data_IF_168045523970
#
_entry.id   IF_168045523970
#
_cell.length_a   1.000
_cell.length_b   1.000
_cell.length_c   1.000
_cell.angle_alpha   90.00
_cell.angle_beta   90.00
_cell.angle_gamma   90.00
#
_symmetry.space_group_name_H-M   'P 1'
#
loop_
_entity.id
_entity.type
_entity.pdbx_description
1 polymer ?
#
# COMPACT_ATOMS: atom_id res chain seq x y z
N UNK A 1 4.44 5.45 -6.68
CA UNK A 1 3.04 5.30 -6.87
C UNK A 1 1.75 6.11 -6.83
N UNK A 2 1.93 6.86 -5.98
CA UNK A 2 1.13 8.63 -5.25
C UNK A 2 1.60 9.35 -6.21
N UNK A 3 2.74 9.32 -6.60
CA UNK A 3 3.14 10.41 -8.16
C UNK A 3 2.35 10.07 -9.67
N UNK A 4 2.81 9.12 -9.48
CA UNK A 4 1.86 8.40 -11.00
C UNK A 4 0.79 8.48 -10.87
N UNK A 5 -0.45 7.90 -9.75
CA UNK A 5 -1.91 8.33 -9.43
C UNK A 5 -1.88 9.57 -9.51
N UNK A 6 -1.38 10.82 -9.30
CA UNK A 6 -1.38 12.08 -10.11
C UNK A 6 -1.63 12.46 -10.97
N UNK A 7 -0.38 12.10 -11.61
CA UNK A 7 0.12 12.29 -13.36
C UNK A 7 -1.17 11.48 -13.72
N UNK A 8 -2.13 10.26 -13.06
CA UNK A 8 -2.84 9.72 -14.33
C UNK A 8 -4.00 10.34 -14.14
N UNK A 9 -4.41 10.90 -12.69
CA UNK A 9 -5.35 11.81 -13.03
C UNK A 9 -5.99 13.15 -13.33
N UNK A 10 -4.35 13.80 -13.87
CA UNK A 10 -4.06 14.88 -14.88
C UNK A 10 -4.59 14.51 -16.17
N UNK A 11 -3.84 13.38 -16.47
CA UNK A 11 -3.93 12.80 -17.99
C UNK A 11 -5.04 12.54 -18.43
N UNK A 12 -6.02 13.03 -19.09
CA UNK A 12 -6.98 12.53 -20.17
C UNK A 12 -7.67 11.74 -20.03
N UNK A 13 -7.61 10.89 -19.07
CA UNK A 13 -8.89 9.82 -18.73
C UNK A 13 -10.13 10.54 -17.85
N UNK A 14 -10.72 11.55 -18.40
CA UNK A 14 -12.15 11.63 -17.87
C UNK A 14 -13.16 10.87 -17.43
N UNK A 15 -12.75 9.99 -16.33
CA UNK A 15 -13.60 8.90 -15.59
C UNK A 15 -14.80 9.82 -14.64
N UNK A 16 -15.74 9.85 -15.59
CA UNK A 16 -16.78 10.18 -14.78
C UNK A 16 -17.08 9.95 -13.05
N UNK A 17 -16.36 8.71 -13.17
CA UNK A 17 -16.36 7.79 -11.44
C UNK A 17 -15.02 8.14 -10.86
N UNK A 18 -15.14 8.69 -9.76
CA UNK A 18 -13.93 9.13 -9.04
C UNK A 18 -13.54 7.42 -8.75
N UNK A 19 -13.96 6.66 -8.45
CA UNK A 19 -13.52 5.07 -8.10
C UNK A 19 -12.90 4.09 -9.27
N UNK A 20 -12.87 4.72 -10.52
CA UNK A 20 -12.93 3.61 -11.55
C UNK A 20 -11.12 3.75 -11.89
N UNK A 21 -10.15 4.93 -11.37
CA UNK A 21 -8.69 5.43 -11.84
C UNK A 21 -8.13 4.37 -10.68
N UNK A 22 -8.92 4.70 -9.49
CA UNK A 22 -7.91 4.09 -8.19
C UNK A 22 -7.90 2.56 -8.51
N UNK A 23 -9.72 2.39 -8.53
CA UNK A 23 -9.43 0.43 -9.12
C UNK A 23 -8.66 -0.21 -10.34
N UNK A 24 -8.38 0.31 -11.53
CA UNK A 24 -7.66 0.23 -12.41
C UNK A 24 -6.36 0.58 -12.58
N UNK A 25 -5.83 1.40 -11.59
CA UNK A 25 -4.25 1.15 -10.95
C UNK A 25 -4.22 0.44 -10.38
N UNK A 26 -4.29 0.51 -9.58
CA UNK A 26 -4.60 -0.88 -8.01
C UNK A 26 -4.17 -1.93 -8.78
N UNK A 27 -5.49 -2.65 -9.68
CA UNK A 27 -5.71 -4.08 -10.11
C UNK A 27 -4.39 -4.27 -11.20
N UNK A 28 -3.90 -3.31 -12.23
CA UNK A 28 -2.57 -3.13 -12.52
C UNK A 28 -1.32 -3.50 -12.09
N UNK A 29 -1.50 -2.70 -11.17
CA UNK A 29 -0.30 -2.74 -10.10
C UNK A 29 -0.25 -4.19 -9.52
N UNK A 30 -1.43 -4.86 -8.67
CA UNK A 30 -1.49 -5.90 -7.71
C UNK A 30 -1.34 -6.76 -8.81
N UNK A 31 -1.77 -6.93 -10.10
CA UNK A 31 -1.83 -8.34 -10.99
C UNK A 31 -0.54 -7.98 -11.52
N UNK A 32 0.24 -7.66 -11.96
CA UNK A 32 1.43 -7.13 -12.46
C UNK A 32 2.54 -8.00 -10.97
N UNK A 33 2.10 -7.69 -10.00
CA UNK A 33 3.00 -7.74 -8.74
C UNK A 33 2.61 -9.24 -7.99
N UNK A 34 1.27 -10.15 -8.60
CA UNK A 34 0.95 -11.45 -8.38
C UNK A 34 2.11 -12.24 -9.28
N UNK A 35 1.58 -11.90 -10.39
CA UNK A 35 2.50 -12.29 -11.58
C UNK A 35 3.98 -12.83 -11.26
N UNK A 36 4.72 -11.80 -10.93
CA UNK A 36 6.34 -11.52 -10.56
C UNK A 36 6.09 -12.29 -9.15
N UNK A 37 5.38 -12.56 -7.91
CA UNK A 37 5.92 -13.61 -6.64
C UNK A 37 5.36 -14.94 -7.52
N UNK A 38 4.27 -15.32 -7.81
CA UNK A 38 3.53 -16.35 -8.87
C UNK A 38 5.08 -16.93 -9.81
N UNK A 39 5.56 -16.19 -10.53
CA UNK A 39 6.41 -16.28 -11.42
C UNK A 39 7.55 -17.02 -10.08
N UNK A 40 8.20 -16.11 -9.08
CA UNK A 40 9.23 -16.54 -8.48
C UNK A 40 8.79 -17.46 -7.72
N UNK A 41 7.55 -17.88 -7.18
CA UNK A 41 7.36 -19.27 -6.66
C UNK A 41 7.24 -20.60 -7.20
N UNK A 42 7.30 -20.34 -8.79
CA UNK A 42 7.16 -21.79 -9.71
C UNK A 42 8.80 -21.44 -9.57
N UNK A 43 9.53 -20.70 -10.15
CA UNK A 43 11.11 -20.92 -10.34
C UNK A 43 11.70 -21.69 -9.86
N UNK A 44 11.61 -21.24 -8.67
CA UNK A 44 12.45 -21.61 -6.69
C UNK A 44 11.76 -22.70 -6.59
N UNK A 45 10.66 -23.72 -7.24
CA UNK A 45 10.07 -24.41 -6.69
C UNK A 45 9.78 -24.70 -5.35
N UNK A 46 9.15 -23.50 -5.04
CA UNK A 46 8.50 -23.32 -4.18
C UNK A 46 6.83 -23.47 -4.20
N UNK A 47 6.35 -24.14 -5.27
CA UNK A 47 4.90 -24.45 -5.42
C UNK A 47 4.38 -24.81 -4.38
N UNK A 48 4.77 -26.31 -3.65
CA UNK A 48 4.34 -27.31 -2.46
C UNK A 48 4.24 -26.70 -1.20
N UNK A 49 5.46 -26.15 -0.83
CA UNK A 49 5.67 -25.63 0.61
C UNK A 49 4.54 -24.15 0.69
N UNK A 50 4.32 -23.28 -0.59
CA UNK A 50 3.42 -22.47 -0.06
C UNK A 50 1.52 -23.19 0.00
N UNK A 51 1.61 -23.46 -0.94
CA UNK A 51 0.00 -24.52 -0.85
C UNK A 51 -0.19 -25.01 0.56
N UNK A 52 0.96 -25.65 1.21
CA UNK A 52 0.62 -26.35 2.06
C UNK A 52 0.70 -25.39 3.46
N UNK A 53 1.48 -23.97 2.97
CA UNK A 53 1.11 -22.78 4.27
C UNK A 53 0.05 -22.61 4.07
N UNK A 54 -0.35 -22.37 3.13
CA UNK A 54 -1.72 -21.82 2.32
C UNK A 54 -3.31 -22.42 3.70
N UNK A 55 -2.90 -23.63 3.46
CA UNK A 55 -3.84 -24.61 4.09
C UNK A 55 -4.06 -24.91 5.40
N UNK A 56 -2.53 -23.96 6.22
CA UNK A 56 -2.73 -23.88 7.87
C UNK A 56 -3.67 -22.95 8.36
N UNK A 57 -4.12 -23.22 9.65
CA UNK A 57 -5.26 -22.63 10.07
C UNK A 57 -4.95 -20.87 10.68
N UNK A 58 -3.51 -20.62 10.88
CA UNK A 58 -2.88 -19.01 10.49
C UNK A 58 -2.79 -18.18 9.19
N UNK A 59 -3.15 -19.36 8.57
CA UNK A 59 -2.95 -18.12 7.21
C UNK A 59 -4.51 -17.56 7.33
N UNK A 60 -5.25 -17.70 7.73
CA UNK A 60 -6.58 -17.07 7.78
C UNK A 60 -6.28 -15.21 8.50
N UNK A 61 -5.70 -15.31 9.41
CA UNK A 61 -5.29 -13.96 9.60
C UNK A 61 -4.23 -12.81 8.55
N UNK A 62 -3.73 -13.84 8.04
CA UNK A 62 -3.01 -13.31 6.91
C UNK A 62 -3.76 -12.84 5.51
N UNK A 63 -4.59 -14.03 5.54
CA UNK A 63 -5.92 -13.77 4.28
C UNK A 63 -6.87 -12.21 5.15
N UNK A 64 -6.87 -12.20 5.95
CA UNK A 64 -8.20 -10.74 6.73
C UNK A 64 -6.95 -9.56 6.75
N UNK A 65 -5.86 -9.75 7.15
CA UNK A 65 -4.59 -8.66 6.72
C UNK A 65 -4.42 -8.17 5.81
N UNK A 66 -4.53 -8.64 4.76
CA UNK A 66 -4.29 -9.05 3.25
C UNK A 66 -5.18 -8.30 2.32
N UNK A 67 -6.18 -8.68 2.80
CA UNK A 67 -7.76 -7.99 2.95
C UNK A 67 -8.04 -6.55 3.10
N UNK A 68 -7.95 -6.47 4.10
CA UNK A 68 -7.58 -5.28 4.52
C UNK A 68 -6.92 -4.10 4.22
N UNK A 69 -5.05 -4.52 4.41
CA UNK A 69 -4.24 -3.77 3.08
C UNK A 69 -3.99 -3.35 1.77
N UNK A 70 -4.31 -4.43 1.29
CA UNK A 70 -4.40 -4.52 -0.03
C UNK A 70 -6.01 -4.09 -0.55
N UNK A 71 -6.89 -4.72 -0.51
CA UNK A 71 -8.11 -3.65 -1.79
C UNK A 71 -8.61 -2.58 -0.63
N UNK A 72 -8.83 -3.06 0.68
CA UNK A 72 -9.19 -1.59 1.40
C UNK A 72 -8.55 -0.71 1.35
N UNK A 73 -6.91 -1.16 2.06
CA UNK A 73 -5.70 0.16 2.36
C UNK A 73 -5.51 0.78 0.71
N UNK A 74 -4.84 0.16 -0.01
CA UNK A 74 -4.92 0.86 -1.31
C UNK A 74 -5.97 1.36 -2.47
N UNK A 75 -7.05 0.93 -2.32
CA UNK A 75 -8.14 1.44 -2.85
C UNK A 75 -8.01 3.12 -1.92
N UNK A 76 -8.29 2.86 -0.71
CA UNK A 76 -8.34 4.09 0.10
C UNK A 76 -7.27 4.99 -0.02
N UNK A 77 -5.99 4.79 -0.07
CA UNK A 77 -4.95 5.50 -0.62
C UNK A 77 -4.70 5.89 -2.26
N UNK A 78 -5.44 5.95 -2.71
CA UNK A 78 -5.53 6.15 -4.28
C UNK A 78 -6.78 7.00 -4.35
N UNK A 79 -7.72 6.90 -3.38
CA UNK A 79 -8.95 7.66 -3.41
C UNK A 79 -8.84 8.92 -2.23
N UNK A 80 -8.00 9.31 -1.38
CA UNK A 80 -7.57 10.06 -0.74
C UNK A 80 -6.76 11.05 -1.55
N UNK A 81 -5.59 10.27 -2.46
CA UNK A 81 -4.46 11.07 -3.50
C UNK A 81 -5.69 11.73 -4.63
N UNK A 82 -6.55 11.12 -4.67
CA UNK A 82 -7.41 12.13 -5.53
C UNK A 82 -8.41 13.60 -4.98
N UNK A 83 -8.27 13.32 -3.72
CA UNK A 83 -9.35 14.33 -2.89
C UNK A 83 -8.60 15.19 -2.52
N UNK A 84 -6.88 14.98 -1.77
CA UNK A 84 -6.30 15.65 -0.92
C UNK A 84 -5.05 16.01 -2.09
N UNK A 85 -4.92 15.38 -3.26
CA UNK A 85 -3.19 15.05 -3.31
C UNK A 85 -1.92 14.20 -2.54
N UNK A 86 -1.23 14.34 -3.47
CA UNK A 86 0.08 12.65 -2.80
C UNK A 86 0.47 13.79 -1.42
N UNK A 87 0.89 14.76 -1.26
CA UNK A 87 1.82 14.81 -0.01
C UNK A 87 0.50 15.16 0.87
N UNK A 88 -0.32 15.19 0.92
CA UNK A 88 -1.25 15.06 2.45
C UNK A 88 -1.73 13.88 2.70
N UNK A 89 -1.77 13.12 1.29
CA UNK A 89 -2.36 11.43 1.79
C UNK A 89 -1.39 10.54 2.34
N UNK A 90 -0.04 11.08 1.98
CA UNK A 90 0.85 10.84 2.55
C UNK A 90 1.50 11.11 4.08
N UNK A 91 1.34 12.17 4.35
CA UNK A 91 1.27 12.72 6.00
C UNK A 91 0.60 11.72 6.65
N UNK A 92 -1.20 12.01 6.35
CA UNK A 92 -1.73 11.35 6.89
C UNK A 92 -2.11 10.00 6.94
N UNK A 93 -1.70 9.53 5.92
CA UNK A 93 -1.69 7.78 5.86
C UNK A 93 -0.38 6.81 6.61
N UNK A 94 0.82 8.32 7.11
CA UNK A 94 2.20 7.86 7.14
C UNK A 94 1.80 7.47 8.95
N UNK A 95 0.33 8.12 9.44
CA UNK A 95 0.27 7.46 10.92
C UNK A 95 -0.03 5.56 11.13
N UNK A 96 0.15 5.22 9.85
CA UNK A 96 -0.46 3.66 9.69
C UNK A 96 0.97 3.45 11.08
N UNK A 97 2.22 3.40 11.08
CA UNK A 97 2.79 2.51 11.87
C UNK A 97 2.24 2.73 14.08
N UNK A 98 1.75 3.69 13.88
CA UNK A 98 1.19 4.38 15.28
C UNK A 98 -0.31 3.19 15.48
N UNK A 99 -0.79 3.50 14.64
CA UNK A 99 -1.91 2.28 14.31
C UNK A 99 -1.55 0.93 14.94
N UNK A 100 -0.74 0.46 13.94
CA UNK A 100 -0.01 -0.72 14.16
C UNK A 100 1.09 -0.90 15.05
N UNK A 101 1.18 -0.44 15.95
CA UNK A 101 1.80 -0.30 17.30
C UNK A 101 0.99 -0.44 18.35
N UNK A 102 -0.10 0.33 18.13
CA UNK A 102 -1.57 0.29 19.20
C UNK A 102 -1.57 -1.13 19.09
N UNK A 103 -2.14 -1.87 17.63
CA UNK A 103 -2.71 -3.14 17.78
C UNK A 103 -1.68 -4.03 18.23
N UNK A 104 -0.45 -4.42 17.78
CA UNK A 104 0.71 -4.88 18.10
C UNK A 104 0.76 -5.03 19.97
N UNK A 105 0.13 -4.05 20.42
CA UNK A 105 0.78 -4.20 21.50
C UNK A 105 -0.52 -4.67 22.66
N UNK A 106 -1.62 -4.63 22.03
CA UNK A 106 -2.59 -4.91 22.35
C UNK A 106 -3.17 -6.84 22.12
N UNK A 107 -2.47 -7.22 20.82
CA UNK A 107 -2.90 -8.60 20.22
C UNK A 107 -1.58 -9.17 20.35
N UNK A 108 -0.45 -8.65 19.70
CA UNK A 108 0.93 -9.94 20.52
C UNK A 108 1.51 -9.51 21.48
N UNK A 109 1.22 -8.74 22.23
CA UNK A 109 1.27 -8.26 23.43
C UNK A 109 3.47 -7.85 23.50
N UNK A 110 3.24 -7.18 22.11
CA UNK A 110 4.76 -6.54 22.25
C UNK A 110 5.03 -5.55 22.87
N UNK A 111 5.77 -5.76 24.03
CA UNK A 111 6.89 -5.01 24.83
C UNK A 111 7.56 -3.44 23.94
N UNK A 112 7.31 -2.37 23.87
CA UNK A 112 8.33 -1.42 23.81
C UNK A 112 8.98 -0.66 24.28
N UNK A 113 10.15 -0.01 24.51
CA UNK A 113 10.89 0.84 25.22
C UNK A 113 10.43 2.20 24.73
N UNK A 114 10.67 2.86 25.56
CA UNK A 114 9.64 3.90 25.30
C UNK A 114 10.01 4.96 24.34
N UNK A 115 11.81 4.68 24.23
CA UNK A 115 12.64 5.83 22.94
C UNK A 115 11.86 5.25 21.61
N UNK A 116 11.52 3.97 21.76
CA UNK A 116 10.79 3.32 19.99
C UNK A 116 9.82 3.94 19.65
N UNK A 117 8.70 4.53 21.13
CA UNK A 117 7.65 5.40 20.83
C UNK A 117 7.79 6.68 20.64
N UNK A 118 8.80 7.21 21.30
CA UNK A 118 9.36 8.77 20.72
C UNK A 118 9.81 8.73 19.50
N UNK A 119 10.87 7.53 19.48
CA UNK A 119 11.28 7.78 17.76
C UNK A 119 10.39 7.81 17.00
N UNK A 120 9.04 6.90 16.75
CA UNK A 120 8.25 6.49 15.92
C UNK A 120 7.59 8.32 15.66
N UNK A 121 6.88 8.58 16.73
CA UNK A 121 6.29 10.21 16.76
C UNK A 121 6.97 11.28 16.42
N UNK A 122 8.38 11.33 16.47
CA UNK A 122 9.42 12.24 16.32
C UNK A 122 9.19 12.04 14.34
N UNK A 123 9.54 10.70 13.80
CA UNK A 123 9.45 10.32 12.85
C UNK A 123 8.36 10.68 12.03
N UNK A 124 7.03 10.42 12.25
CA UNK A 124 5.52 10.93 11.87
C UNK A 124 6.20 12.89 12.16
N UNK A 125 6.45 13.47 12.90
CA UNK A 125 6.19 14.86 13.08
C UNK A 125 7.18 15.56 12.00
N UNK A 126 8.48 14.58 11.63
CA UNK A 126 9.26 15.45 10.55
C UNK A 126 8.50 14.97 9.19
N UNK A 127 7.63 14.13 9.13
CA UNK A 127 6.70 13.79 7.94
C UNK A 127 5.40 14.93 7.47
N UNK A 128 5.38 15.13 8.78
CA UNK A 128 4.31 16.20 9.01
C UNK A 128 4.85 17.55 8.09
N UNK A 129 6.06 17.67 8.90
CA UNK A 129 6.66 18.96 8.76
C UNK A 129 7.22 19.27 6.98
N UNK A 130 7.73 17.81 6.24
CA UNK A 130 7.82 17.97 5.27
C UNK A 130 7.03 18.13 4.04
N UNK A 131 5.85 17.64 4.67
CA UNK A 131 4.56 17.26 3.46
C UNK A 131 3.50 18.38 3.57
N UNK A 132 3.84 19.73 3.99
CA UNK A 132 2.76 21.11 3.95
C UNK A 132 3.32 21.48 2.45
N UNK A 133 2.75 21.23 1.41
CA UNK A 133 3.60 21.31 -0.09
C UNK A 133 1.91 22.24 -0.27
N UNK A 134 1.81 23.54 -0.74
CA UNK A 134 0.33 23.81 -1.42
C UNK A 134 0.58 23.26 -2.89
N UNK A 135 -0.27 21.74 -2.79
CA UNK A 135 -0.87 21.22 -4.23
C UNK A 135 -1.88 21.87 -4.89
N UNK A 136 -2.38 23.02 -4.64
CA UNK A 136 -3.69 23.91 -5.40
C UNK A 136 -4.70 22.83 -4.40
N UNK A 137 -6.05 23.31 -5.24
CA UNK A 137 -7.25 23.18 -4.35
C UNK A 137 -7.81 22.00 -4.48
N UNK A 138 -7.97 21.58 -3.04
CA UNK A 138 -8.31 20.27 -2.80
C UNK A 138 -9.70 20.40 -2.89
N UNK A 139 -10.64 19.29 -3.81
CA UNK A 139 -11.78 19.55 -4.23
C UNK A 139 -12.82 18.85 -2.87
N UNK A 140 -12.43 17.97 -2.12
CA UNK A 140 -13.28 17.82 -0.89
C UNK A 140 -12.24 17.26 0.69
N UNK A 141 -11.98 18.07 1.19
CA UNK A 141 -10.63 17.62 2.19
C UNK A 141 -11.67 16.76 3.37
N UNK A 142 -12.71 16.66 3.61
CA UNK A 142 -13.23 15.71 4.60
C UNK A 142 -13.30 14.77 3.94
N UNK A 143 -13.64 14.41 3.11
CA UNK A 143 -13.81 12.59 2.18
C UNK A 143 -12.00 12.47 2.05
N UNK A 144 -11.48 12.90 1.60
CA UNK A 144 -9.83 12.60 1.58
C UNK A 144 -8.83 12.75 2.45
N UNK A 145 -9.60 12.87 3.97
CA UNK A 145 -9.13 12.81 5.20
C UNK A 145 -9.45 11.32 5.83
N UNK A 146 -11.11 11.07 5.38
CA UNK A 146 -11.54 9.55 6.00
C UNK A 146 -10.72 8.83 5.37
N UNK A 147 -10.99 8.83 4.00
CA UNK A 147 -10.38 7.62 3.14
C UNK A 147 -8.29 7.11 3.36
N UNK A 148 -8.07 8.52 4.06
CA UNK A 148 -6.12 8.51 4.67
C UNK A 148 -6.28 7.76 5.68
N UNK A 149 -7.03 7.98 6.59
CA UNK A 149 -7.28 7.44 8.12
C UNK A 149 -7.89 5.77 7.83
N UNK A 150 -8.89 5.49 6.86
CA UNK A 150 -9.11 4.48 6.84
C UNK A 150 -8.02 3.67 6.21
N UNK A 151 -7.08 4.13 4.85
CA UNK A 151 -5.76 3.58 4.35
C UNK A 151 -4.88 3.11 6.05
N UNK A 152 -4.55 4.27 6.67
CA UNK A 152 -3.91 4.54 7.75
C UNK A 152 -4.02 2.80 8.88
N UNK A 153 -5.67 2.71 9.15
CA UNK A 153 -6.09 1.76 9.81
C UNK A 153 -5.97 0.32 8.99
N UNK A 154 -6.23 0.08 7.95
CA UNK A 154 -5.86 -1.08 7.11
C UNK A 154 -4.68 -1.63 6.86
N UNK A 155 -3.44 -0.61 6.98
CA UNK A 155 -2.21 -0.93 6.73
C UNK A 155 -1.26 -0.80 8.05
N UNK A 156 -1.93 -0.62 9.14
CA UNK A 156 -1.47 -0.94 10.51
C UNK A 156 -2.31 -2.02 11.45
N UNK A 157 -3.54 -2.69 10.87
CA UNK A 157 -4.11 -3.76 11.08
C UNK A 157 -3.14 -5.02 10.32
N UNK A 158 -3.54 -4.82 9.14
CA UNK A 158 -2.39 -5.94 7.69
C UNK A 158 -0.94 -6.29 8.43
N UNK A 159 0.04 -5.26 8.79
CA UNK A 159 1.04 -5.38 9.42
C UNK A 159 1.01 -6.44 10.66
N UNK A 160 0.06 -6.07 11.66
CA UNK A 160 0.17 -7.01 12.87
C UNK A 160 -0.60 -8.37 12.87
N UNK A 161 -1.58 -8.45 11.31
CA UNK A 161 -2.30 -9.79 11.41
C UNK A 161 -1.57 -10.64 10.71
N UNK A 162 -0.40 -10.24 9.71
CA UNK A 162 0.94 -10.86 9.08
C UNK A 162 1.58 -11.50 9.65
N UNK A 163 1.97 -10.16 10.35
CA UNK A 163 2.81 -10.75 11.18
C UNK A 163 2.62 -11.75 12.42
N UNK A 164 1.72 -11.80 13.17
CA UNK A 164 0.59 -12.77 13.96
C UNK A 164 0.69 -14.40 13.18
N UNK A 165 0.11 -14.25 11.79
CA UNK A 165 0.04 -14.85 11.06
C UNK A 165 1.97 -16.00 10.69
N UNK A 166 2.77 -15.33 10.48
CA UNK A 166 3.81 -15.58 10.18
C UNK A 166 4.65 -15.81 11.55
N UNK A 167 3.80 -15.73 13.11
CA UNK A 167 5.04 -15.80 13.97
C UNK A 167 5.73 -17.64 13.75
N UNK A 168 6.23 -17.47 14.19
CA UNK A 168 7.01 -18.78 14.83
C UNK A 168 7.43 -19.63 13.68
N UNK A 169 7.33 -19.07 12.37
CA UNK A 169 8.24 -19.57 10.95
C UNK A 169 6.94 -20.84 10.54
N UNK A 170 5.59 -20.31 11.07
CA UNK A 170 4.48 -21.54 10.91
C UNK A 170 4.27 -21.35 8.99
N UNK A 171 4.47 -19.92 8.89
CA UNK A 171 3.82 -19.27 7.16
C UNK A 171 4.89 -19.06 7.25
N UNK A 172 5.59 -18.97 5.81
CA UNK A 172 6.70 -18.37 5.04
C UNK A 172 6.33 -16.51 4.86
N UNK A 173 6.97 -16.02 4.96
CA UNK A 173 7.10 -14.82 4.41
C UNK A 173 6.82 -14.46 2.42
N UNK A 174 7.39 -15.79 2.06
CA UNK A 174 6.82 -15.71 0.33
C UNK A 174 5.42 -16.56 0.55
N UNK A 175 4.73 -17.06 1.28
CA UNK A 175 3.72 -17.48 1.14
C UNK A 175 2.35 -16.53 1.93
N UNK A 176 2.78 -15.94 2.35
CA UNK A 176 2.14 -14.62 3.54
C UNK A 176 2.12 -13.70 2.19
N UNK A 177 3.27 -13.15 1.22
CA UNK A 177 2.66 -12.34 -0.02
C UNK A 177 2.26 -12.56 -0.87
N UNK A 178 2.80 -13.91 -0.87
CA UNK A 178 1.37 -14.73 -2.63
C UNK A 178 0.24 -14.78 -1.93
N UNK A 179 -0.26 -14.86 -0.79
CA UNK A 179 -2.05 -14.88 -0.27
C UNK A 179 -2.10 -13.25 -0.49
N UNK A 180 -1.34 -12.17 -0.22
CA UNK A 180 -1.55 -10.70 -0.28
C UNK A 180 -1.73 -10.18 -1.68
N UNK A 181 -0.87 -10.77 -2.47
CA UNK A 181 -0.89 -10.39 -3.94
C UNK A 181 -2.13 -10.62 -4.68
N UNK A 182 -2.30 -12.10 -4.51
CA UNK A 182 -3.23 -12.51 -5.32
C UNK A 182 -4.84 -12.80 -5.08
N UNK A 183 -4.75 -12.06 -3.35
CA UNK A 183 -5.71 -11.70 -2.92
C UNK A 183 -6.48 -10.45 -3.33
N UNK A 184 -5.63 -9.44 -3.42
CA UNK A 184 -5.92 -7.87 -4.56
C UNK A 184 -6.11 -8.18 -5.83
N UNK A 185 -5.24 -8.86 -6.54
CA UNK A 185 -5.46 -8.74 -7.89
C UNK A 185 -7.17 -9.78 -7.95
N UNK A 186 -7.28 -10.76 -7.57
CA UNK A 186 -8.55 -11.78 -7.67
C UNK A 186 -9.76 -10.47 -7.39
N UNK A 187 -9.51 -9.54 -5.99
CA UNK A 187 -10.54 -8.59 -5.31
C UNK A 187 -10.74 -7.72 -6.81
N UNK A 188 -9.35 -6.71 -6.82
CA UNK A 188 -9.81 -5.66 -7.85
C UNK A 188 -10.31 -6.18 -9.24
N UNK A 189 -10.21 -7.34 -9.97
CA UNK A 189 -10.33 -8.00 -10.92
C UNK A 189 -11.94 -8.04 -10.87
N UNK A 190 -12.61 -8.89 -9.88
CA UNK A 190 -13.91 -8.96 -9.61
C UNK A 190 -14.47 -7.27 -10.05
N UNK A 191 -14.04 -6.78 -8.91
CA UNK A 191 -14.61 -5.40 -8.96
C UNK A 191 -14.33 -4.35 -10.03
N UNK A 192 -13.76 -4.70 -11.40
CA UNK A 192 -13.05 -3.87 -12.18
C UNK A 192 -14.50 -4.97 -13.26
N UNK A 193 -14.35 -6.23 -13.22
CA UNK A 193 -15.53 -6.58 -14.30
C UNK A 193 -16.36 -6.45 -13.68
N UNK A 194 -17.40 -6.06 -12.37
CA UNK A 194 -18.36 -5.48 -11.81
C UNK A 194 -18.88 -4.44 -12.61
N UNK A 195 -17.65 -3.10 -12.39
CA UNK A 195 -18.05 -2.31 -12.61
C UNK A 195 -18.24 -1.98 -14.02
N UNK A 196 -17.75 -3.11 -15.27
CA UNK A 196 -17.61 -2.83 -16.44
C UNK A 196 -19.41 -3.34 -17.19
N UNK A 197 -19.37 -4.53 -16.06
CA UNK A 197 -20.89 -4.87 -16.38
C UNK A 197 -22.24 -4.14 -15.64
N UNK A 198 -22.29 -3.34 -15.33
CA UNK A 198 -23.44 -2.35 -14.64
C UNK A 198 -23.19 -1.09 -14.55
N UNK A 199 -21.74 -1.08 -14.63
CA UNK A 199 -21.57 0.99 -14.68
C UNK A 199 -21.38 1.50 -15.93
N UNK A 200 -20.75 0.77 -16.80
CA UNK A 200 -20.39 1.05 -18.21
C UNK A 200 -21.46 1.98 -18.97
N UNK A 201 -21.08 2.33 -19.33
CA UNK A 201 -22.03 3.33 -20.87
C UNK A 201 -21.28 2.99 -21.83
N UNK A 202 -20.62 2.38 -22.38
CA UNK A 202 -19.69 1.94 -23.57
C UNK A 202 -18.23 3.17 -23.56
N UNK A 203 -18.26 3.14 -22.44
CA UNK A 203 -16.37 3.75 -22.85
C UNK A 203 -15.62 2.93 -22.51
N UNK A 204 -14.72 3.15 -23.95
CA UNK A 204 -13.42 2.68 -24.16
C UNK A 204 -12.16 3.23 -23.30
N UNK A 205 -11.17 1.91 -22.09
CA UNK A 205 -10.26 2.87 -21.84
C UNK A 205 -8.67 2.97 -22.87
N UNK A 206 -8.44 4.13 -23.09
CA UNK A 206 -7.54 4.45 -23.93
C UNK A 206 -6.31 4.13 -23.06
N UNK A 207 -5.68 2.71 -23.75
CA UNK A 207 -4.24 2.59 -23.13
C UNK A 207 -3.00 3.50 -23.90
N UNK A 208 -2.74 3.98 -22.91
CA UNK A 208 -1.16 5.21 -22.97
C UNK A 208 -0.11 4.52 -22.43
N UNK A 209 1.43 5.37 -22.90
CA UNK A 209 2.43 4.87 -22.17
C UNK A 209 2.27 5.14 -20.81
N UNK A 210 1.28 5.52 -19.84
CA UNK A 210 1.40 5.81 -18.39
C UNK A 210 1.22 4.95 -17.72
N UNK A 211 0.67 3.72 -18.92
CA UNK A 211 0.97 2.09 -17.96
C UNK A 211 2.16 1.65 -18.10
N UNK A 212 3.34 1.82 -18.46
CA UNK A 212 4.14 1.42 -18.79
C UNK A 212 5.02 1.90 -16.80
N UNK A 213 5.02 2.78 -16.91
CA UNK A 213 4.85 3.50 -15.49
C UNK A 213 3.92 2.91 -14.64
N UNK A 214 3.41 2.05 -14.63
CA UNK A 214 2.43 1.39 -13.64
C UNK A 214 2.93 0.11 -13.32
N UNK A 215 3.73 -0.51 -14.09
CA UNK A 215 4.28 -1.91 -14.29
C UNK A 215 5.54 -2.11 -13.86
N UNK A 216 6.65 -0.80 -13.91
CA UNK A 216 7.90 -0.41 -13.51
C UNK A 216 7.39 -0.12 -11.66
N UNK A 217 6.46 0.42 -11.45
CA UNK A 217 6.25 0.64 -10.69
C UNK A 217 5.80 -0.27 -9.61
N UNK A 218 4.93 -1.05 -10.44
CA UNK A 218 4.81 -2.87 -9.84
C UNK A 218 5.46 -3.66 -9.63
N UNK A 219 7.23 -3.20 -10.70
CA UNK A 219 8.78 -4.37 -10.28
C UNK A 219 8.87 -3.69 -9.21
N UNK A 220 9.14 -2.39 -8.91
CA UNK A 220 9.84 -1.84 -7.85
C UNK A 220 8.91 -2.14 -6.45
N UNK A 221 7.68 -2.61 -6.49
CA UNK A 221 6.65 -2.38 -5.36
C UNK A 221 6.65 -3.97 -4.80
N UNK A 222 6.91 -4.92 -6.01
CA UNK A 222 6.75 -6.29 -5.62
C UNK A 222 8.24 -6.61 -4.87
N UNK A 223 9.51 -6.17 -5.21
CA UNK A 223 10.32 -6.45 -4.42
C UNK A 223 10.73 -5.26 -3.20
N UNK A 224 9.91 -4.15 -2.93
CA UNK A 224 9.86 -3.54 -1.42
C UNK A 224 8.69 -4.70 -0.88
N UNK A 225 7.40 -4.91 -1.23
CA UNK A 225 6.53 -5.76 -0.59
C UNK A 225 7.18 -7.41 0.33
N UNK A 226 8.07 -8.17 -0.95
CA UNK A 226 8.39 -8.80 -0.24
C UNK A 226 9.75 -8.98 0.67
N UNK A 227 10.69 -7.73 0.81
CA UNK A 227 11.37 -6.95 1.74
C UNK A 227 10.85 -6.81 2.96
N UNK A 228 9.55 -5.93 2.78
CA UNK A 228 8.88 -5.68 4.23
C UNK A 228 7.88 -6.74 5.15
N UNK A 229 7.33 -7.72 3.93
CA UNK A 229 7.13 -9.13 4.53
C UNK A 229 7.74 -9.77 5.67
N UNK A 230 9.27 -9.79 4.59
CA UNK A 230 10.60 -10.37 5.13
C UNK A 230 10.57 -9.71 6.55
N UNK A 231 10.88 -8.82 6.39
CA UNK A 231 10.73 -7.43 8.11
C UNK A 231 9.85 -7.70 9.00
N UNK A 232 8.28 -7.67 8.66
CA UNK A 232 7.40 -8.13 9.28
C UNK A 232 7.92 -9.79 9.86
N UNK A 233 8.15 -10.44 9.40
CA UNK A 233 8.69 -12.09 10.08
C UNK A 233 9.68 -11.72 10.86
N UNK A 234 10.39 -11.12 10.64
CA UNK A 234 12.18 -11.40 11.48
C UNK A 234 12.13 -10.25 12.32
N UNK A 235 11.80 -9.06 12.13
CA UNK A 235 12.31 -7.97 13.44
C UNK A 235 10.67 -7.49 13.72
N UNK A 236 9.48 -8.10 13.57
CA UNK A 236 7.77 -7.66 14.09
C UNK A 236 7.69 -6.74 13.32
N UNK A 237 6.36 -6.25 13.88
CA UNK A 237 5.67 -5.54 12.68
C UNK A 237 5.88 -3.53 13.24
N UNK A 238 6.29 -3.99 14.69
CA UNK A 238 6.11 -2.67 14.85
C UNK A 238 7.31 -1.54 14.16
N UNK A 239 8.69 -2.56 13.84
CA UNK A 239 9.57 -2.23 13.80
C UNK A 239 9.87 -2.24 12.54
N UNK A 240 9.08 -3.59 11.39
CA UNK A 240 9.48 -3.08 10.04
C UNK A 240 8.45 -1.96 9.48
N UNK A 241 7.01 -1.51 10.63
CA UNK A 241 6.36 -0.22 9.61
C UNK A 241 7.49 0.85 9.79
N UNK A 242 7.65 1.21 11.42
CA UNK A 242 8.51 2.52 11.30
C UNK A 242 9.69 2.21 10.67
N UNK A 243 10.74 1.00 9.93
CA UNK A 243 11.74 1.26 9.10
C UNK A 243 10.76 1.50 7.41
N UNK A 244 9.84 0.90 7.27
CA UNK A 244 9.27 1.51 6.37
C UNK A 244 8.64 2.89 5.53
N UNK A 245 8.31 3.46 6.90
CA UNK A 245 7.67 4.79 6.53
C UNK A 245 9.12 5.99 5.87
N UNK A 246 10.30 5.40 6.29
CA UNK A 246 11.40 6.11 5.52
C UNK A 246 11.15 6.20 4.04
N UNK A 247 10.26 5.43 3.25
CA UNK A 247 9.79 5.76 2.06
C UNK A 247 9.20 7.41 1.83
N UNK A 248 8.60 7.54 2.69
CA UNK A 248 8.50 9.29 2.36
C UNK A 248 9.21 9.95 1.92
N UNK A 249 10.55 9.63 2.80
CA UNK A 249 11.89 11.08 2.71
C UNK A 249 12.58 10.16 0.91
N UNK A 250 12.62 9.34 0.95
CA UNK A 250 13.27 8.85 -0.46
C UNK A 250 12.30 9.66 -1.33
N UNK A 251 11.11 9.15 -1.82
CA UNK A 251 9.76 10.00 -2.48
C UNK A 251 10.03 11.17 -2.96
N UNK A 252 10.62 11.89 -1.71
CA UNK A 252 10.83 13.11 -1.58
C UNK A 252 12.00 14.07 -2.11
N UNK A 253 13.13 13.26 -2.37
CA UNK A 253 14.43 12.90 -2.57
C UNK A 253 14.23 12.35 -3.94
N UNK A 254 13.56 11.78 -3.99
CA UNK A 254 13.18 11.43 -6.20
C UNK A 254 12.70 12.72 -6.85
N UNK A 255 11.83 13.12 -5.97
CA UNK A 255 10.99 14.14 -6.46
C UNK A 255 11.74 15.51 -7.16
N UNK A 256 12.82 15.40 -6.30
CA UNK A 256 13.44 16.83 -5.98
C UNK A 256 14.09 16.31 -7.33
N UNK A 257 14.77 15.16 -7.35
CA UNK A 257 15.90 15.06 -8.41
C UNK A 257 15.47 15.00 -9.99
N UNK A 258 14.49 13.82 -10.30
CA UNK A 258 13.47 13.51 -11.21
C UNK A 258 12.76 14.31 -11.91
N UNK A 259 12.20 15.21 -10.92
CA UNK A 259 10.95 15.92 -11.36
C UNK A 259 10.79 17.36 -11.14
N UNK A 260 12.19 17.57 -10.94
CA UNK A 260 12.50 19.60 -10.76
C UNK A 260 11.43 19.82 -10.04
N UNK A 261 10.95 19.35 -8.97
CA UNK A 261 10.10 19.46 -7.70
C UNK A 261 11.00 20.23 -6.13
N UNK A 262 10.95 21.58 -6.68
CA UNK A 262 12.01 22.72 -5.95
C UNK A 262 11.52 22.41 -4.57
N UNK A 263 12.24 21.44 -3.47
CA UNK A 263 11.96 21.60 -1.59
C UNK A 263 12.23 23.10 -1.69
N UNK A 264 11.03 23.90 -0.92
CA UNK A 264 10.90 24.67 -0.57
C UNK A 264 11.92 24.92 1.04
N UNK A 265 12.43 25.94 1.61
CA UNK A 265 12.67 25.91 3.15
C UNK A 265 12.24 25.47 4.27
N UNK A 266 10.49 25.19 4.07
CA UNK A 266 10.17 24.33 4.56
C UNK A 266 9.65 22.46 4.57
N UNK A 267 10.26 22.18 3.61
CA UNK A 267 10.72 21.04 2.93
C UNK A 267 12.23 20.38 3.51
#
# INVERSE_FOLDING_TARGET
>A
TSLLGYYLSNYTIYFIIPLLVPLFITCIHDTVSAFLINTSIVVTGQVRPVIKDIKKAKSKYIWFGSFLGGPIGMCSYIMAVQYLGPSLTAIISSIYPAVGLFFAYIFLKEKRKLYQVIALFVAIAFIIALGFVDEGQTTNSIVGIIFALVCACAWGSEAVLCSYGMKSGEISNLSAICIRQNLSMITYGVLFVLYFMFMSNGESLAFDSSFTYVGLAAIFGSVSYYCYYRALATIGPSRAMALNISYTAFSALFSYFFFDITLTLHQ
#
